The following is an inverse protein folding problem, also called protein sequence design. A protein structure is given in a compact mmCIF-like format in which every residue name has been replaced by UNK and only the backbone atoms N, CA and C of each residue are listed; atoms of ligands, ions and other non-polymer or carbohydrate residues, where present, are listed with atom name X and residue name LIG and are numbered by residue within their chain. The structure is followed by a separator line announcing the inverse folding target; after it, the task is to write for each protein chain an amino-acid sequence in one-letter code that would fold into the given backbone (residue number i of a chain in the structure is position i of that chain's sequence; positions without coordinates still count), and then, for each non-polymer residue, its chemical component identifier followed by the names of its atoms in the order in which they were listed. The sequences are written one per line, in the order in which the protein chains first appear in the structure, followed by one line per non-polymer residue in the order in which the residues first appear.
data_IF_484609022064
#
_entry.id   IF_484609022064
#
_cell.length_a   1.000
_cell.length_b   1.000
_cell.length_c   1.000
_cell.angle_alpha   90.00
_cell.angle_beta   90.00
_cell.angle_gamma   90.00
#
_symmetry.space_group_name_H-M   'P 1'
#
loop_
_entity.id
_entity.type
_entity.pdbx_description
1 polymer ?
#
# COMPACT_ATOMS: atom_id res chain seq x y z
N UNK A 1 11.21 -3.15 16.99
CA UNK A 1 10.87 -2.35 16.34
C UNK A 1 10.29 -2.76 15.60
N UNK A 2 9.02 -2.14 15.94
CA UNK A 2 7.51 -2.51 15.08
C UNK A 2 7.45 -1.76 13.80
N UNK A 3 7.53 -2.51 13.08
CA UNK A 3 7.30 -1.90 11.45
C UNK A 3 6.00 -2.77 11.05
N UNK A 4 4.94 -1.81 10.70
CA UNK A 4 3.53 -2.69 9.91
C UNK A 4 4.28 -2.01 8.64
N UNK A 5 3.70 -2.84 7.98
CA UNK A 5 3.59 -2.49 6.22
C UNK A 5 1.96 -2.48 5.79
N UNK A 6 1.31 -1.82 4.72
CA UNK A 6 0.08 -1.40 4.93
C UNK A 6 -0.23 -1.48 3.43
N UNK A 7 -1.74 -1.73 3.30
CA UNK A 7 -2.51 -1.46 1.97
C UNK A 7 -3.80 -1.38 2.30
N UNK A 8 -4.72 -0.67 1.66
CA UNK A 8 -5.93 -0.47 1.53
C UNK A 8 -6.86 -0.39 0.31
N UNK A 9 -7.55 -1.18 0.10
CA UNK A 9 -9.23 -1.47 -0.83
C UNK A 9 -9.80 -0.26 -0.77
N UNK A 10 -10.72 0.19 -1.40
CA UNK A 10 -12.14 1.16 -1.80
C UNK A 10 -13.28 0.65 -1.72
N UNK A 11 -14.30 1.15 -1.32
CA UNK A 11 -15.60 1.29 -1.97
C UNK A 11 -16.32 1.43 -3.02
N UNK A 12 -15.74 2.74 -3.13
CA UNK A 12 -16.17 3.38 -4.61
C UNK A 12 -14.88 3.55 -5.61
N UNK A 13 -14.78 4.02 -6.99
CA UNK A 13 -13.69 4.28 -7.77
C UNK A 13 -14.03 5.69 -8.02
N UNK A 14 -12.81 6.26 -8.11
CA UNK A 14 -12.97 7.90 -9.14
C UNK A 14 -13.75 8.33 -9.70
N UNK A 15 -14.27 7.37 -10.86
CA UNK A 15 -15.47 7.72 -11.84
C UNK A 15 -16.88 7.72 -11.17
N UNK A 16 -17.33 6.60 -10.28
CA UNK A 16 -18.60 6.94 -9.19
C UNK A 16 -18.47 8.36 -8.96
N UNK A 17 -17.03 9.20 -7.97
CA UNK A 17 -17.24 9.94 -6.60
C UNK A 17 -17.31 11.56 -7.76
N UNK A 18 -17.00 11.48 -9.11
CA UNK A 18 -16.82 12.78 -10.07
C UNK A 18 -15.66 13.46 -9.75
N UNK A 19 -14.73 12.94 -9.49
CA UNK A 19 -13.55 13.77 -8.37
C UNK A 19 -12.17 13.01 -8.23
N UNK A 20 -11.57 13.29 -7.27
CA UNK A 20 -9.69 13.02 -7.45
C UNK A 20 -9.91 12.70 -5.59
N UNK A 21 -11.09 13.10 -5.39
CA UNK A 21 -10.55 13.38 -3.76
C UNK A 21 -10.63 11.88 -2.90
N UNK A 22 -9.44 11.32 -2.73
CA UNK A 22 -10.02 10.10 -1.90
C UNK A 22 -10.13 9.47 -1.00
N UNK A 23 -10.55 11.24 -0.09
CA UNK A 23 -11.41 11.04 1.18
C UNK A 23 -12.93 9.56 1.02
N UNK A 24 -13.27 10.56 -0.28
CA UNK A 24 -14.76 9.92 -0.66
C UNK A 24 -15.32 8.54 -1.15
N UNK A 25 -13.93 7.68 -1.37
CA UNK A 25 -13.58 6.25 -1.82
C UNK A 25 -13.94 5.67 -0.84
N UNK A 26 -13.90 6.10 0.35
CA UNK A 26 -14.30 5.12 1.36
C UNK A 26 -13.60 3.56 1.88
N UNK A 27 -12.91 3.38 3.08
CA UNK A 27 -12.53 1.87 3.32
C UNK A 27 -13.53 0.85 2.66
N UNK A 28 -12.78 -0.39 2.35
CA UNK A 28 -13.85 -1.34 1.92
C UNK A 28 -12.99 -2.28 2.68
N UNK A 29 -11.66 -2.40 2.60
CA UNK A 29 -10.58 -3.06 3.53
C UNK A 29 -9.31 -2.51 3.75
N UNK A 30 -8.96 -2.83 4.90
CA UNK A 30 -7.21 -2.19 5.25
C UNK A 30 -6.70 -3.86 6.23
N UNK A 31 -5.43 -3.81 5.27
CA UNK A 31 -4.56 -4.73 5.71
C UNK A 31 -2.94 -4.41 6.38
N UNK A 32 -3.01 -4.82 7.03
CA UNK A 32 -1.42 -4.85 8.09
C UNK A 32 -0.96 -6.11 8.04
N UNK A 33 0.27 -6.26 7.46
CA UNK A 33 1.33 -7.16 8.29
C UNK A 33 2.63 -6.51 9.47
N UNK A 34 2.40 -6.96 10.30
CA UNK A 34 3.30 -6.21 12.10
C UNK A 34 4.21 -7.14 12.18
N UNK A 35 5.38 -6.79 12.33
CA UNK A 35 6.84 -7.46 12.84
C UNK A 35 6.24 -7.81 13.68
N UNK A 36 5.88 -7.40 14.95
CA UNK A 36 5.67 -7.60 16.48
C UNK A 36 4.67 -8.62 16.42
N UNK A 37 3.49 -8.93 15.44
CA UNK A 37 2.49 -10.17 15.78
C UNK A 37 3.01 -11.47 14.56
N UNK A 38 3.95 -11.18 13.35
CA UNK A 38 4.59 -12.01 12.73
C UNK A 38 3.43 -11.90 11.61
N UNK A 39 2.27 -11.69 11.72
CA UNK A 39 1.10 -12.10 10.84
C UNK A 39 0.16 -10.56 10.20
N UNK A 40 -0.63 -11.18 9.50
CA UNK A 40 -2.11 -10.36 9.37
C UNK A 40 -2.84 -9.75 9.93
N UNK A 41 -3.55 -9.15 10.17
CA UNK A 41 -4.48 -8.10 10.11
C UNK A 41 -5.32 -7.72 9.36
N UNK A 42 -6.64 -7.37 8.89
CA UNK A 42 -7.76 -7.35 8.20
C UNK A 42 -8.77 -6.39 9.23
N UNK A 43 -9.05 -5.12 8.53
CA UNK A 43 -9.87 -4.60 9.13
C UNK A 43 -10.96 -3.92 8.13
N UNK A 44 -12.04 -4.31 8.36
CA UNK A 44 -12.94 -3.75 7.21
C UNK A 44 -13.85 -1.71 8.27
N UNK A 45 -14.20 -1.61 7.23
CA UNK A 45 -14.72 -0.08 7.63
C UNK A 45 -15.26 -0.18 9.01
N UNK A 46 -15.89 -0.68 9.51
CA UNK A 46 -16.29 -0.14 11.17
C UNK A 46 -14.77 -0.63 11.96
N UNK A 47 -13.83 -1.36 11.66
CA UNK A 47 -12.54 -0.82 12.10
C UNK A 47 -11.51 0.22 11.84
N UNK A 48 -11.94 0.95 10.70
CA UNK A 48 -11.42 1.57 10.55
C UNK A 48 -10.75 2.66 12.13
N UNK A 49 -11.05 3.11 13.12
CA UNK A 49 -10.36 3.16 14.45
C UNK A 49 -9.39 2.41 14.96
N UNK A 50 -8.86 1.18 14.94
CA UNK A 50 -8.36 0.31 15.57
C UNK A 50 -6.92 0.16 14.41
N UNK A 51 -7.72 0.33 12.75
CA UNK A 51 -6.72 0.56 12.46
C UNK A 51 -5.50 1.79 12.39
N UNK A 52 -6.31 2.84 12.21
CA UNK A 52 -5.34 4.06 12.69
C UNK A 52 -4.56 4.31 14.01
N UNK A 53 -5.53 3.57 14.61
CA UNK A 53 -4.34 2.87 15.99
C UNK A 53 -3.15 2.45 16.15
N UNK A 54 -3.38 1.04 15.22
CA UNK A 54 -1.88 0.46 14.76
C UNK A 54 -1.07 1.28 14.23
N UNK A 55 -1.64 1.42 13.11
CA UNK A 55 -0.56 3.00 12.01
C UNK A 55 -0.11 3.38 13.28
N UNK A 56 -0.51 4.78 14.14
CA UNK A 56 0.10 5.11 15.08
C UNK A 56 0.67 5.04 16.00
N UNK A 57 0.61 3.51 16.53
CA UNK A 57 1.78 3.06 17.51
C UNK A 57 2.85 1.92 16.78
N UNK A 58 2.62 2.04 15.38
CA UNK A 58 3.77 1.41 14.54
C UNK A 58 5.11 2.32 15.03
N UNK A 59 6.46 1.58 15.15
CA UNK A 59 7.94 2.41 14.82
C UNK A 59 8.10 2.93 13.49
N UNK A 60 7.66 2.35 12.47
CA UNK A 60 7.67 2.57 11.40
C UNK A 60 6.39 2.36 10.60
N UNK A 61 5.28 3.09 9.56
CA UNK A 61 4.46 2.24 8.76
C UNK A 61 5.47 2.25 7.20
N UNK A 62 4.99 1.41 6.66
CA UNK A 62 5.82 1.18 5.10
C UNK A 62 4.36 0.78 4.12
N UNK A 63 4.73 1.14 3.08
CA UNK A 63 3.17 1.28 2.06
C UNK A 63 3.93 1.73 0.80
N UNK A 64 2.63 1.67 -0.51
CA UNK A 64 2.91 1.98 -1.81
C UNK A 64 1.87 3.09 -2.05
N UNK A 65 2.14 4.57 -1.92
CA UNK A 65 1.71 5.59 -2.15
C UNK A 65 0.92 5.55 -0.78
N UNK A 66 0.99 5.49 0.08
CA UNK A 66 0.34 5.51 1.36
C UNK A 66 0.39 7.22 1.38
N UNK A 67 1.03 7.91 1.40
CA UNK A 67 1.08 9.36 2.01
C UNK A 67 0.00 10.13 0.85
N UNK A 68 -0.32 9.66 -0.05
CA UNK A 68 -1.49 10.66 -1.48
C UNK A 68 -2.15 10.07 -1.33
N UNK A 69 -2.59 8.62 -0.82
CA UNK A 69 -3.49 7.89 -1.51
C UNK A 69 -4.39 7.18 -0.04
N UNK A 70 -3.94 6.43 0.52
CA UNK A 70 -3.96 5.50 1.30
C UNK A 70 -4.91 6.44 2.61
N UNK A 71 -3.73 7.02 3.22
CA UNK A 71 -3.90 8.52 4.30
C UNK A 71 -5.16 9.19 3.87
N UNK A 72 -5.50 9.91 2.98
CA UNK A 72 -6.17 10.59 2.71
C UNK A 72 -7.55 9.98 2.46
N UNK A 73 -7.85 8.16 2.06
CA UNK A 73 -8.76 7.56 2.14
C UNK A 73 -8.92 7.50 3.68
N UNK A 74 -8.14 7.35 4.59
CA UNK A 74 -8.29 7.27 5.81
C UNK A 74 -9.07 8.46 7.10
N UNK A 75 -8.62 9.60 6.14
CA UNK A 75 -9.30 10.97 7.36
C UNK A 75 -10.57 11.25 7.35
N UNK A 76 -11.36 10.99 6.61
CA UNK A 76 -12.83 11.11 6.96
C UNK A 76 -12.87 10.51 8.16
N UNK A 77 -12.20 9.32 8.58
CA UNK A 77 -12.09 8.00 9.77
C UNK A 77 -11.92 8.90 10.69
N UNK A 78 -11.17 9.43 10.63
CA UNK A 78 -10.26 10.66 11.67
C UNK A 78 -9.86 11.80 11.54
N UNK A 79 -10.67 13.13 11.11
CA UNK A 79 -10.73 14.55 10.75
C UNK A 79 -9.76 15.10 11.71
N UNK A 80 -9.84 14.82 12.78
CA UNK A 80 -8.45 15.78 13.32
C UNK A 80 -7.25 15.13 13.64
N UNK A 81 -6.76 14.26 13.12
CA UNK A 81 -5.22 12.99 12.88
C UNK A 81 -4.85 13.99 11.76
N UNK A 82 -2.86 13.98 12.97
CA UNK A 82 -2.66 14.23 11.43
C UNK A 82 -1.63 12.69 10.69
N UNK A 83 -1.99 12.70 10.07
CA UNK A 83 -1.31 10.99 9.10
C UNK A 83 -0.17 11.42 8.58
N UNK A 84 0.06 12.75 8.71
CA UNK A 84 1.49 12.92 7.83
C UNK A 84 2.64 13.22 9.62
N UNK A 85 2.13 13.23 10.51
CA UNK A 85 3.23 13.10 11.39
C UNK A 85 3.42 11.36 12.27
N UNK A 86 2.80 10.30 11.32
CA UNK A 86 2.85 8.99 11.26
C UNK A 86 4.67 8.97 10.53
N UNK A 87 5.36 7.96 11.07
CA UNK A 87 6.62 7.95 10.59
C UNK A 87 6.12 6.72 9.30
N UNK A 88 6.33 7.16 8.24
CA UNK A 88 6.31 6.81 7.13
C UNK A 88 7.36 6.36 6.30
N UNK A 89 7.54 4.80 5.30
CA UNK A 89 8.37 5.22 4.30
C UNK A 89 7.25 4.58 3.12
N UNK A 90 6.33 5.46 1.90
CA UNK A 90 6.28 5.68 0.84
C UNK A 90 6.74 5.07 -0.47
N UNK A 91 7.15 3.78 -0.27
CA UNK A 91 7.96 3.38 -1.58
C UNK A 91 7.51 3.97 -2.91
N UNK A 92 6.81 4.32 -3.44
CA UNK A 92 6.21 5.37 -4.52
C UNK A 92 6.93 6.51 -4.66
N UNK A 93 7.05 7.20 -3.50
CA UNK A 93 7.81 8.28 -3.48
C UNK A 93 8.75 8.09 -3.63
N UNK A 94 9.64 7.60 -2.90
CA UNK A 94 11.27 7.41 -2.86
C UNK A 94 11.43 7.00 -4.14
N UNK A 95 10.94 5.83 -5.11
CA UNK A 95 11.13 5.55 -6.50
C UNK A 95 11.17 6.72 -6.95
N UNK A 96 10.01 7.64 -7.03
CA UNK A 96 9.52 8.67 -8.07
C UNK A 96 10.83 9.62 -7.67
N UNK A 97 11.13 10.21 -6.55
CA UNK A 97 12.71 10.88 -6.24
C UNK A 97 14.06 10.23 -6.63
N UNK A 98 14.04 9.25 -7.09
CA UNK A 98 14.64 8.79 -7.42
C UNK A 98 15.39 8.67 -8.83
N UNK A 99 13.96 8.65 -9.56
CA UNK A 99 13.89 8.33 -11.15
C UNK A 99 13.15 9.67 -11.82
N UNK A 100 12.86 10.39 -11.01
CA UNK A 100 11.36 11.29 -11.59
C UNK A 100 10.56 10.74 -12.37
N UNK A 101 10.11 9.86 -12.32
CA UNK A 101 8.73 9.05 -12.66
C UNK A 101 8.24 7.53 -11.79
N UNK A 102 7.02 7.72 -12.09
CA UNK A 102 6.48 6.61 -11.49
C UNK A 102 6.23 5.15 -11.56
N UNK A 103 6.14 4.37 -10.81
CA UNK A 103 6.46 3.07 -11.18
C UNK A 103 5.20 2.10 -10.70
N UNK A 104 4.59 1.43 -11.05
CA UNK A 104 3.68 0.72 -10.27
C UNK A 104 3.92 -0.41 -9.56
N UNK A 105 3.31 -0.96 -8.30
CA UNK A 105 3.73 -1.84 -7.67
C UNK A 105 4.28 -3.09 -8.49
N UNK A 106 2.96 -3.61 -9.20
CA UNK A 106 3.70 -4.73 -9.83
C UNK A 106 4.48 -4.70 -11.00
N UNK A 107 4.73 -3.61 -11.30
CA UNK A 107 6.15 -3.45 -12.13
C UNK A 107 7.38 -3.64 -11.30
N UNK A 108 7.36 -3.18 -10.29
CA UNK A 108 8.49 -2.90 -9.64
C UNK A 108 8.30 -4.66 -8.34
N UNK A 109 7.36 -5.42 -8.40
CA UNK A 109 7.25 -6.94 -7.72
C UNK A 109 7.91 -7.38 -8.86
N UNK A 110 7.80 -7.20 -10.12
CA UNK A 110 7.93 -8.27 -11.17
C UNK A 110 9.39 -8.06 -11.38
N UNK A 111 10.20 -6.82 -11.89
CA UNK A 111 11.46 -6.82 -11.81
C UNK A 111 12.01 -7.45 -10.87
N UNK A 112 11.79 -6.92 -9.35
CA UNK A 112 12.68 -7.19 -8.38
C UNK A 112 12.87 -8.63 -8.09
N UNK A 113 11.38 -9.47 -7.51
CA UNK A 113 11.04 -10.64 -7.11
C UNK A 113 11.27 -11.60 -8.41
N UNK A 114 10.38 -11.39 -9.50
CA UNK A 114 10.19 -11.95 -10.06
C UNK A 114 8.91 -12.67 -9.97
N UNK A 115 7.76 -11.95 -9.16
CA UNK A 115 6.43 -11.92 -8.80
C UNK A 115 5.42 -11.70 -10.26
N UNK A 116 4.78 -12.25 -10.16
CA UNK A 116 3.61 -11.81 -11.25
C UNK A 116 2.39 -11.78 -10.46
N UNK A 117 1.78 -10.64 -10.27
CA UNK A 117 0.37 -10.52 -10.18
C UNK A 117 -0.96 -11.06 -10.85
N UNK A 118 -2.12 -11.02 -10.40
CA UNK A 118 -3.10 -11.74 -11.08
C UNK A 118 -4.28 -11.18 -11.24
N UNK A 119 -4.33 -10.12 -9.92
CA UNK A 119 -5.68 -9.17 -10.22
C UNK A 119 -5.43 -7.53 -9.89
N UNK A 120 -6.18 -7.04 -10.07
CA UNK A 120 -6.39 -4.87 -10.23
C UNK A 120 -7.46 -4.48 -9.40
N UNK A 121 -6.77 -3.45 -9.08
CA UNK A 121 -7.30 -2.82 -8.06
C UNK A 121 -8.95 -2.25 -8.13
N UNK A 122 -9.32 -2.04 -9.46
CA UNK A 122 -10.61 -2.19 -9.87
C UNK A 122 -11.36 -3.47 -9.36
N UNK A 123 -10.91 -4.49 -9.89
CA UNK A 123 -11.55 -5.62 -9.42
C UNK A 123 -12.10 -5.73 -8.17
N UNK A 124 -11.18 -5.51 -6.75
CA UNK A 124 -11.42 -5.66 -5.95
C UNK A 124 -12.74 -4.47 -5.40
N UNK A 125 -12.95 -3.39 -5.72
CA UNK A 125 -13.72 -2.52 -5.52
C UNK A 125 -15.15 -3.36 -5.81
N UNK A 126 -15.34 -4.01 -7.03
CA UNK A 126 -15.97 -5.03 -7.89
C UNK A 126 -16.62 -6.44 -6.69
N UNK A 127 -15.56 -7.14 -6.73
CA UNK A 127 -16.07 -7.98 -5.10
C UNK A 127 -16.73 -7.22 -3.88
N UNK A 128 -16.07 -6.03 -3.71
CA UNK A 128 -16.88 -5.67 -2.62
C UNK A 128 -18.22 -5.53 -2.56
N UNK A 129 -18.81 -4.84 -3.81
CA UNK A 129 -19.91 -4.78 -4.02
C UNK A 129 -20.68 -5.75 -4.29
N UNK A 130 -19.90 -6.67 -4.74
CA UNK A 130 -20.66 -8.33 -5.12
C UNK A 130 -21.00 -9.12 -3.18
N UNK A 131 -20.33 -8.62 -2.19
CA UNK A 131 -20.24 -9.04 -1.47
C UNK A 131 -19.35 -10.31 -1.03
N UNK A 132 -18.39 -10.44 -2.18
CA UNK A 132 -17.08 -11.59 -1.75
C UNK A 132 -16.00 -10.63 -1.44
N UNK A 133 -16.10 -10.33 0.32
CA UNK A 133 -15.00 -9.84 0.70
C UNK A 133 -14.13 -10.96 1.28
N UNK A 134 -13.84 -12.17 1.12
CA UNK A 134 -12.82 -13.03 1.39
C UNK A 134 -11.60 -12.49 0.18
N UNK A 135 -12.33 -12.12 -1.29
CA UNK A 135 -11.32 -11.95 -2.14
C UNK A 135 -10.64 -10.40 -2.07
N UNK A 136 -11.53 -9.16 -1.75
CA UNK A 136 -10.88 -8.16 -1.03
C UNK A 136 -9.59 -8.38 -0.31
N UNK A 137 -10.08 -9.26 0.90
CA UNK A 137 -8.97 -9.47 2.14
C UNK A 137 -7.89 -9.97 1.41
N UNK A 138 -7.96 -11.10 0.62
CA UNK A 138 -6.77 -11.70 0.48
C UNK A 138 -5.97 -10.95 -1.02
N UNK A 139 -6.71 -10.15 -1.71
CA UNK A 139 -6.04 -9.82 -2.54
C UNK A 139 -5.43 -8.20 -2.00
N UNK A 140 -5.69 -7.90 -0.75
CA UNK A 140 -5.09 -6.86 -0.21
C UNK A 140 -4.28 -7.25 0.79
N UNK A 141 -4.39 -8.85 1.34
CA UNK A 141 -2.95 -9.31 2.27
C UNK A 141 -1.80 -9.66 0.81
N UNK A 142 -2.09 -10.00 -0.32
CA UNK A 142 -0.98 -9.77 -1.06
C UNK A 142 -0.38 -8.98 -2.00
N UNK A 143 -1.13 -7.75 -1.96
CA UNK A 143 -0.52 -6.34 -2.28
C UNK A 143 0.38 -5.79 -0.65
N UNK A 144 0.06 -6.24 0.55
CA UNK A 144 1.20 -6.00 1.60
C UNK A 144 2.26 -7.05 1.57
N UNK A 145 1.87 -8.24 1.44
CA UNK A 145 3.05 -9.16 1.32
C UNK A 145 4.18 -8.50 -0.03
N UNK A 146 3.73 -8.53 -1.12
CA UNK A 146 4.52 -7.85 -2.24
C UNK A 146 5.54 -6.87 -1.45
N UNK A 147 4.28 -5.59 -1.09
CA UNK A 147 5.14 -4.22 -0.62
C UNK A 147 6.39 -4.60 0.53
N UNK A 148 6.37 -5.63 1.48
CA UNK A 148 7.17 -6.35 2.65
C UNK A 148 8.36 -6.78 1.58
N UNK A 149 8.33 -7.80 0.56
CA UNK A 149 9.26 -8.28 0.39
C UNK A 149 9.76 -7.42 -0.48
N UNK A 150 9.38 -6.51 -0.93
CA UNK A 150 10.20 -5.43 -2.42
C UNK A 150 10.85 -4.95 -1.16
N UNK A 151 10.32 -4.11 0.03
CA UNK A 151 10.63 -3.18 0.79
C UNK A 151 11.87 -3.79 1.30
N UNK A 152 11.78 -5.21 1.80
CA UNK A 152 13.11 -5.92 2.42
C UNK A 152 14.16 -6.56 1.54
N UNK A 153 14.10 -6.41 0.23
CA UNK A 153 15.10 -6.78 -0.39
C UNK A 153 15.76 -5.69 -0.76
N UNK A 154 14.86 -4.12 -1.08
CA UNK A 154 15.59 -2.60 -1.30
C UNK A 154 16.23 -2.49 0.31
N UNK A 155 15.59 -2.40 1.63
CA UNK A 155 16.91 -2.42 2.73
C UNK A 155 18.31 -3.43 2.70
N UNK A 156 18.12 -4.82 2.43
CA UNK A 156 19.35 -5.61 2.32
C UNK A 156 19.95 -5.31 1.39
N UNK A 157 19.74 -4.86 0.42
CA UNK A 157 20.47 -4.82 -0.67
C UNK A 157 21.02 -2.84 -1.27
N UNK A 158 20.10 -2.09 -1.44
CA UNK A 158 20.28 -0.53 -1.04
C UNK A 158 19.28 -0.60 -2.71
N UNK A 159 19.12 -1.04 -3.02
CA UNK A 159 18.49 -1.17 -4.57
C UNK A 159 17.10 -2.02 -5.11
N UNK A 160 16.23 -1.76 -5.42
CA UNK A 160 15.05 -2.56 -6.27
C UNK A 160 15.11 -2.29 -7.81
N UNK A 161 14.78 -3.46 -7.96
CA UNK A 161 14.77 -3.38 -10.03
C UNK A 161 13.62 -2.76 -10.26
N UNK A 162 13.80 -2.52 -11.90
CA UNK A 162 12.45 -2.06 -12.57
C UNK A 162 13.06 -2.52 -14.08
N UNK A 163 11.75 -2.15 -15.47
CA UNK A 163 12.01 -2.34 -16.51
C UNK A 163 11.88 -0.76 -17.41
N UNK A 164 12.84 -0.73 -17.52
CA UNK A 164 12.95 0.43 -18.30
C UNK A 164 11.87 0.62 -19.59
N UNK A 165 11.45 1.78 -20.05
CA UNK A 165 10.62 1.87 -21.24
C UNK A 165 10.96 0.59 -22.32
N UNK A 166 12.44 0.34 -22.80
CA UNK A 166 13.00 -0.21 -23.95
C UNK A 166 13.08 -1.35 -23.38
N UNK A 167 12.62 -2.09 -22.49
CA UNK A 167 12.24 -3.58 -21.86
C UNK A 167 13.51 -4.04 -20.56
N UNK A 168 14.76 -3.15 -20.96
CA UNK A 168 15.78 -3.52 -19.93
C UNK A 168 15.56 -3.68 -18.54
N UNK A 169 15.76 -4.47 -17.61
CA UNK A 169 16.02 -4.79 -16.29
C UNK A 169 17.10 -3.70 -16.14
N UNK A 170 16.97 -2.53 -14.92
CA UNK A 170 17.76 -1.21 -14.25
C UNK A 170 17.47 -1.68 -12.73
N UNK A 171 18.34 -1.32 -12.21
CA UNK A 171 18.45 -1.04 -10.81
C UNK A 171 17.74 0.46 -10.21
N UNK A 172 16.74 0.86 -9.15
CA UNK A 172 17.04 2.11 -8.97
C UNK A 172 17.58 1.76 -7.42
N UNK A 173 18.50 2.95 -6.81
CA UNK A 173 18.97 2.88 -5.51
C UNK A 173 18.31 3.50 -4.62
N UNK A 174 17.69 2.69 -3.46
CA UNK A 174 16.77 2.92 -2.29
C UNK A 174 17.70 3.34 -1.29
N UNK A 175 17.23 4.11 0.00
CA UNK A 175 17.97 4.09 1.26
C UNK A 175 16.78 3.73 2.11
N UNK A 176 16.67 2.65 2.33
CA UNK A 176 15.33 1.83 3.46
C UNK A 176 15.85 1.18 5.07
N UNK A 177 17.34 1.23 5.04
CA UNK A 177 18.18 1.31 6.22
C UNK A 177 18.24 2.40 6.94
#
# INVERSE_FOLDING_TARGET
MNIVYFDLETQKTFDEIGGREAGKLRLACGVTWSTARSDFAVYWEADAPALIAELKAADRVIGFNILNFDYEVLKPYAPNENFRAIRSTDMLQDIFRALGFRLSLDSVAKATLGATKTADGLQSVQWFRNGELDKVAEYCKSDVDITRRVYEFGREHGYIHYYSKLGSKLKVPVNWK
#
